data_IF_532181242826
#
_entry.id   IF_532181242826
#
_cell.length_a   1.000
_cell.length_b   1.000
_cell.length_c   1.000
_cell.angle_alpha   90.00
_cell.angle_beta   90.00
_cell.angle_gamma   90.00
#
_symmetry.space_group_name_H-M   'P 1'
#
loop_
_entity.id
_entity.type
_entity.pdbx_description
1 polymer ?
#
# COMPACT_ATOMS: atom_id res chain seq x y z
N UNK A 1 11.35 11.80 -48.02
CA UNK A 1 12.34 11.24 -47.54
C UNK A 1 11.37 10.75 -46.00
N UNK A 2 11.91 9.79 -45.45
CA UNK A 2 10.64 8.92 -44.59
C UNK A 2 11.32 10.18 -43.54
N UNK A 3 10.00 10.11 -42.59
CA UNK A 3 10.15 10.71 -41.14
C UNK A 3 10.63 9.52 -40.46
N UNK A 4 11.51 9.31 -39.31
CA UNK A 4 11.59 8.72 -38.23
C UNK A 4 10.80 9.72 -37.27
N UNK A 5 10.03 8.70 -36.41
CA UNK A 5 9.81 9.88 -35.34
C UNK A 5 9.94 8.90 -34.44
N UNK A 6 10.39 9.19 -33.29
CA UNK A 6 10.97 8.81 -32.39
C UNK A 6 9.95 9.17 -31.12
N UNK A 7 9.02 8.21 -30.59
CA UNK A 7 7.91 8.44 -29.37
C UNK A 7 8.82 8.31 -28.05
N UNK A 8 8.96 9.31 -27.20
CA UNK A 8 9.07 9.35 -25.76
C UNK A 8 7.80 9.24 -24.98
N UNK A 9 7.48 8.15 -24.43
CA UNK A 9 6.96 8.38 -23.22
C UNK A 9 7.16 8.73 -22.04
N UNK A 10 6.68 9.86 -21.49
CA UNK A 10 7.20 10.39 -20.53
C UNK A 10 6.14 9.79 -18.94
N UNK A 11 6.38 9.62 -18.33
CA UNK A 11 5.02 9.50 -17.26
C UNK A 11 4.90 10.54 -16.22
N UNK A 12 3.67 10.67 -16.52
CA UNK A 12 3.45 11.96 -16.01
C UNK A 12 3.10 11.66 -14.54
N UNK A 13 3.73 12.70 -13.68
CA UNK A 13 3.79 12.68 -11.60
C UNK A 13 2.49 12.69 -11.50
N UNK A 14 2.34 10.61 -10.85
CA UNK A 14 1.57 9.98 -10.23
C UNK A 14 1.47 10.59 -8.47
N UNK A 15 0.47 12.12 -8.30
CA UNK A 15 0.39 12.57 -7.11
C UNK A 15 -0.72 11.11 -6.30
N UNK A 16 -0.78 10.18 -6.94
CA UNK A 16 -1.35 8.89 -6.06
C UNK A 16 -0.74 8.39 -5.41
N UNK A 17 0.68 8.22 -5.97
CA UNK A 17 1.90 6.87 -5.03
C UNK A 17 2.24 7.20 -3.75
N UNK A 18 2.73 8.75 -3.62
CA UNK A 18 3.26 9.24 -2.51
C UNK A 18 2.78 9.36 -1.46
N UNK A 19 1.19 9.76 -1.66
CA UNK A 19 0.07 9.58 -0.84
C UNK A 19 -0.38 7.92 0.11
N UNK A 20 -0.46 7.28 -1.12
CA UNK A 20 -0.67 5.77 -0.70
C UNK A 20 0.38 5.20 0.16
N UNK A 21 1.63 5.92 -0.35
CA UNK A 21 3.14 5.45 0.42
C UNK A 21 2.94 5.53 1.81
N UNK A 22 2.67 6.84 2.12
CA UNK A 22 2.67 7.59 3.31
C UNK A 22 1.60 6.94 4.68
N UNK A 23 0.53 6.72 3.63
CA UNK A 23 -0.61 5.91 4.48
C UNK A 23 -0.34 4.04 4.39
N UNK A 24 0.37 3.80 3.87
CA UNK A 24 1.32 2.23 4.54
C UNK A 24 1.76 2.39 5.78
N UNK A 25 3.07 3.93 5.72
CA UNK A 25 4.11 3.91 6.56
C UNK A 25 3.31 4.40 7.52
N UNK A 26 2.10 4.79 7.89
CA UNK A 26 1.38 5.06 8.83
C UNK A 26 1.00 3.83 9.82
N UNK A 27 -0.02 2.94 8.61
CA UNK A 27 -0.50 2.12 8.99
C UNK A 27 1.07 0.79 9.74
N UNK A 28 2.16 0.57 9.09
CA UNK A 28 3.18 0.27 9.65
C UNK A 28 3.54 0.54 10.87
N UNK A 29 4.11 1.74 10.98
CA UNK A 29 3.83 2.67 12.37
C UNK A 29 2.86 1.97 13.64
N UNK A 30 1.67 2.69 13.03
CA UNK A 30 0.63 1.89 14.06
C UNK A 30 0.96 0.73 14.33
N UNK A 31 1.50 -0.20 13.65
CA UNK A 31 0.91 -2.01 13.87
C UNK A 31 2.14 -2.04 14.94
N UNK A 32 3.30 -1.55 14.41
CA UNK A 32 4.39 -1.41 15.44
C UNK A 32 4.35 -1.24 16.94
N UNK A 33 3.89 0.22 16.98
CA UNK A 33 3.61 0.71 18.53
C UNK A 33 2.72 -0.16 19.16
N UNK A 34 1.41 -0.41 18.40
CA UNK A 34 0.38 -1.67 19.12
C UNK A 34 1.01 -3.09 19.47
N UNK A 35 1.40 -3.50 18.47
CA UNK A 35 2.63 -4.47 18.77
C UNK A 35 3.48 -4.57 20.20
N UNK A 36 4.45 -3.08 20.63
CA UNK A 36 5.26 -3.12 21.18
C UNK A 36 4.73 -2.83 22.64
N UNK A 37 3.22 -1.85 22.54
CA UNK A 37 2.31 -1.75 23.62
C UNK A 37 1.78 -2.98 24.08
N UNK A 38 0.92 -3.89 23.37
CA UNK A 38 0.89 -5.35 23.36
C UNK A 38 1.68 -6.33 24.06
N UNK A 39 3.17 -6.26 24.08
CA UNK A 39 4.42 -6.93 24.47
C UNK A 39 4.82 -6.06 25.90
N UNK A 40 5.14 -4.99 26.12
CA UNK A 40 5.11 -4.37 27.18
C UNK A 40 3.80 -4.59 28.17
N UNK A 41 3.12 -4.46 27.87
CA UNK A 41 1.78 -4.49 28.91
C UNK A 41 1.64 -5.62 29.11
N UNK A 42 1.86 -6.84 28.37
CA UNK A 42 1.93 -8.23 29.10
C UNK A 42 3.31 -8.84 29.83
N UNK A 43 4.38 -8.11 29.72
CA UNK A 43 5.48 -8.22 30.38
C UNK A 43 5.36 -8.01 31.36
N UNK A 44 4.76 -6.83 31.83
CA UNK A 44 4.89 -5.92 33.07
C UNK A 44 3.25 -6.43 33.82
N UNK A 45 2.36 -7.09 33.51
CA UNK A 45 1.09 -7.55 34.22
C UNK A 45 1.58 -7.86 35.51
N UNK A 46 1.35 -7.37 36.38
CA UNK A 46 1.05 -7.94 38.06
C UNK A 46 0.12 -9.10 38.32
N UNK A 47 -1.15 -9.00 37.39
CA UNK A 47 -1.92 -10.18 37.23
C UNK A 47 -1.61 -11.24 37.07
N UNK A 48 -1.68 -12.97 37.28
CA UNK A 48 -1.57 -14.43 36.67
C UNK A 48 -2.31 -13.98 35.16
N UNK A 49 -1.91 -14.19 34.11
CA UNK A 49 -3.03 -13.57 32.82
C UNK A 49 -3.78 -14.60 32.73
N UNK A 50 -3.55 -15.84 33.81
CA UNK A 50 -4.36 -17.16 34.10
C UNK A 50 -5.50 -16.47 34.83
N UNK A 51 -5.84 -15.35 35.56
CA UNK A 51 -7.28 -15.19 36.26
C UNK A 51 -8.41 -14.26 34.93
N UNK A 52 -7.81 -14.05 33.85
CA UNK A 52 -8.67 -13.99 32.74
C UNK A 52 -8.88 -14.87 31.40
N UNK A 53 -9.45 -15.78 31.62
CA UNK A 53 -9.07 -17.34 30.21
C UNK A 53 -8.86 -16.31 29.21
N UNK A 54 -9.53 -15.42 28.87
CA UNK A 54 -9.86 -14.34 27.61
C UNK A 54 -9.05 -14.18 26.85
N UNK A 55 -8.17 -13.51 27.52
CA UNK A 55 -6.91 -12.39 27.52
C UNK A 55 -5.47 -13.36 26.76
N UNK A 56 -5.13 -14.54 27.10
CA UNK A 56 -4.40 -15.20 26.30
C UNK A 56 -4.62 -15.78 24.96
N UNK A 57 -6.03 -15.62 24.30
CA UNK A 57 -6.55 -16.43 23.40
C UNK A 57 -6.67 -15.11 22.20
N UNK A 58 -7.18 -13.52 23.15
CA UNK A 58 -7.00 -12.46 22.60
C UNK A 58 -5.90 -11.89 21.94
N UNK A 59 -4.69 -11.49 22.92
CA UNK A 59 -3.55 -11.58 22.50
C UNK A 59 -2.66 -12.61 22.00
N UNK A 60 -2.92 -14.03 21.77
CA UNK A 60 -2.50 -14.53 20.41
C UNK A 60 -2.43 -13.96 19.29
N UNK A 61 -4.70 -14.21 18.90
CA UNK A 61 -5.10 -13.58 17.84
C UNK A 61 -4.27 -12.07 17.05
N UNK A 62 -4.66 -11.36 17.98
CA UNK A 62 -4.33 -9.84 17.73
C UNK A 62 -2.38 -10.18 17.74
N UNK A 63 -1.72 -10.61 18.12
CA UNK A 63 -0.40 -10.84 17.32
C UNK A 63 -0.37 -11.40 16.18
N UNK A 64 -0.85 -12.67 16.08
CA UNK A 64 -1.18 -12.94 14.47
C UNK A 64 -1.76 -12.37 13.33
N UNK A 65 -2.81 -11.13 14.13
CA UNK A 65 -3.28 -10.06 12.90
C UNK A 65 -2.48 -9.16 12.66
N UNK A 66 -1.49 -8.67 13.68
CA UNK A 66 -0.19 -7.54 13.45
C UNK A 66 0.54 -8.55 12.48
N UNK A 67 0.94 -9.96 12.82
CA UNK A 67 1.75 -10.48 12.00
C UNK A 67 1.41 -10.24 10.92
N UNK A 68 0.46 -11.10 10.44
CA UNK A 68 -0.03 -11.31 8.73
C UNK A 68 -0.46 -9.94 8.24
N UNK A 69 -0.67 -8.51 8.98
CA UNK A 69 -0.97 -7.56 8.45
C UNK A 69 0.52 -6.81 7.91
N UNK A 70 1.63 -6.72 8.75
CA UNK A 70 2.64 -6.76 8.36
C UNK A 70 3.53 -7.85 7.19
N UNK A 71 2.85 -8.69 7.48
CA UNK A 71 3.94 -9.44 5.99
C UNK A 71 2.87 -9.13 4.92
N UNK A 72 1.84 -8.76 4.97
CA UNK A 72 1.34 -8.38 3.65
C UNK A 72 1.70 -7.41 3.68
N UNK A 73 1.57 -6.01 4.27
CA UNK A 73 2.70 -4.75 3.66
C UNK A 73 3.84 -5.20 2.94
N UNK A 74 4.43 -5.77 4.24
CA UNK A 74 5.96 -5.52 3.56
C UNK A 74 6.31 -6.36 2.12
N UNK A 75 5.58 -7.25 1.73
CA UNK A 75 5.70 -8.00 0.31
C UNK A 75 5.07 -6.90 -0.60
N UNK A 76 3.69 -6.19 -0.49
CA UNK A 76 3.55 -5.34 -1.25
C UNK A 76 4.57 -3.95 -1.49
N UNK A 77 5.09 -4.05 -0.28
CA UNK A 77 6.22 -2.54 -0.27
C UNK A 77 7.59 -3.16 -1.02
N UNK A 78 7.81 -4.29 -1.37
CA UNK A 78 9.33 -4.59 -1.32
C UNK A 78 9.01 -4.99 -3.21
N UNK A 79 8.07 -5.18 -3.68
CA UNK A 79 7.41 -5.15 -4.23
C UNK A 79 6.94 -3.79 -5.80
N UNK A 80 6.78 -3.01 -4.23
CA UNK A 80 6.54 -1.64 -5.07
C UNK A 80 8.55 -0.77 -5.08
N UNK A 81 9.01 -1.57 -4.17
CA UNK A 81 10.16 -0.88 -4.12
C UNK A 81 11.09 -1.22 -5.67
N UNK A 82 10.40 -2.61 -5.86
CA UNK A 82 11.29 -3.33 -7.45
C UNK A 82 11.03 -2.88 -8.35
N UNK A 83 10.02 -2.36 -8.34
CA UNK A 83 9.58 -1.64 -10.08
C UNK A 83 10.09 -0.51 -9.92
N UNK A 84 11.01 0.67 -9.05
CA UNK A 84 11.56 1.77 -9.21
C UNK A 84 12.94 1.42 -10.08
N UNK A 85 13.29 0.50 -9.98
CA UNK A 85 14.66 0.06 -10.25
C UNK A 85 14.67 -0.14 -11.45
N UNK A 86 14.04 -0.88 -12.22
CA UNK A 86 13.84 -1.63 -12.83
C UNK A 86 13.20 -0.81 -14.28
N UNK A 87 13.89 -0.22 -15.17
CA UNK A 87 14.01 0.52 -16.54
C UNK A 87 13.07 -0.43 -17.49
N UNK A 88 12.62 -1.62 -17.21
CA UNK A 88 12.03 -2.00 -18.50
C UNK A 88 10.70 -2.66 -17.94
N UNK A 89 9.51 -2.23 -18.16
CA UNK A 89 8.10 -2.66 -16.91
C UNK A 89 7.77 -4.06 -17.69
N UNK A 90 8.28 -4.55 -18.64
CA UNK A 90 7.50 -6.06 -19.06
C UNK A 90 8.62 -7.43 -17.87
N UNK A 91 9.37 -7.39 -17.62
CA UNK A 91 10.46 -8.22 -17.08
C UNK A 91 10.23 -8.25 -15.98
N UNK A 92 10.16 -6.92 -15.33
CA UNK A 92 9.54 -6.49 -13.98
C UNK A 92 8.68 -7.52 -13.51
N UNK A 93 7.44 -7.32 -14.57
CA UNK A 93 6.03 -7.37 -14.04
C UNK A 93 5.66 -9.33 -14.05
N UNK A 94 6.85 -9.93 -14.37
CA UNK A 94 6.80 -11.49 -14.66
C UNK A 94 6.69 -11.87 -13.23
N UNK A 95 7.30 -11.99 -12.19
CA UNK A 95 7.29 -12.08 -11.30
C UNK A 95 6.68 -11.10 -9.78
N UNK A 96 5.99 -10.54 -10.10
CA UNK A 96 4.63 -9.47 -9.06
C UNK A 96 3.58 -10.09 -8.87
N UNK A 97 3.32 -10.19 -7.79
CA UNK A 97 1.83 -10.89 -7.19
C UNK A 97 0.74 -10.26 -6.37
N UNK A 98 1.43 -9.40 -5.45
CA UNK A 98 0.91 -8.72 -4.46
C UNK A 98 0.84 -7.28 -4.47
N UNK A 99 1.83 -6.85 -5.63
CA UNK A 99 1.75 -5.11 -6.55
C UNK A 99 0.29 -5.27 -7.42
N UNK A 100 0.03 -6.34 -7.52
CA UNK A 100 -1.33 -6.20 -8.51
C UNK A 100 -2.43 -5.77 -7.75
N UNK A 101 -3.17 -4.70 -8.41
CA UNK A 101 -4.38 -3.67 -8.28
C UNK A 101 -5.46 -4.76 -7.57
N UNK A 102 -5.83 -5.70 -8.38
CA UNK A 102 -6.80 -6.76 -7.69
C UNK A 102 -6.42 -7.49 -6.72
N UNK A 103 -5.29 -7.89 -7.03
CA UNK A 103 -4.49 -9.12 -4.95
C UNK A 103 -5.03 -7.68 -4.05
N UNK A 104 -3.61 -6.95 -4.37
CA UNK A 104 -3.64 -5.74 -3.02
C UNK A 104 -4.92 -5.31 -2.45
N UNK A 105 -6.33 -4.74 -3.50
CA UNK A 105 -7.47 -4.80 -2.89
C UNK A 105 -8.20 -5.89 -2.34
N UNK A 106 -8.01 -6.67 -3.13
CA UNK A 106 -9.13 -8.03 -1.74
C UNK A 106 -8.09 -8.15 -1.12
N UNK A 107 -6.85 -8.27 -0.73
CA UNK A 107 -6.17 -8.45 0.42
C UNK A 107 -6.01 -7.36 1.91
N UNK A 108 -6.43 -6.29 0.92
CA UNK A 108 -6.76 -5.16 1.65
C UNK A 108 -8.52 -5.18 2.48
N UNK A 109 -8.85 -4.99 1.89
CA UNK A 109 -10.64 -5.45 2.30
C UNK A 109 -10.51 -6.61 3.49
N UNK A 110 -9.86 -7.81 2.79
CA UNK A 110 -10.00 -8.82 4.02
C UNK A 110 -9.20 -8.87 5.19
N UNK A 111 -7.81 -8.06 5.15
CA UNK A 111 -7.62 -7.54 6.75
C UNK A 111 -8.17 -6.76 7.22
N UNK A 112 -8.91 -5.55 6.39
CA UNK A 112 -10.10 -4.79 7.55
C UNK A 112 -11.14 -5.37 7.80
N UNK A 113 -11.77 -6.76 6.97
CA UNK A 113 -12.83 -7.30 7.70
C UNK A 113 -12.55 -8.04 9.14
N UNK A 114 -11.06 -8.38 9.00
CA UNK A 114 -10.59 -9.07 10.26
C UNK A 114 -10.28 -8.20 11.48
N UNK A 115 -9.41 -7.13 11.38
CA UNK A 115 -9.53 -5.82 12.12
C UNK A 115 -11.05 -5.35 12.92
N UNK A 116 -12.12 -5.23 12.10
CA UNK A 116 -13.59 -4.97 12.31
C UNK A 116 -13.97 -6.25 13.16
N UNK A 117 -13.67 -7.57 12.74
CA UNK A 117 -14.66 -8.54 13.43
C UNK A 117 -13.61 -9.02 14.69
N UNK A 118 -12.64 -8.33 14.97
CA UNK A 118 -11.56 -8.91 15.86
C UNK A 118 -11.69 -7.72 17.20
N UNK A 119 -12.79 -6.88 16.85
CA UNK A 119 -13.34 -5.81 17.99
C UNK A 119 -13.61 -5.77 19.49
N UNK A 120 -14.34 -7.67 19.67
CA UNK A 120 -14.65 -8.18 20.90
C UNK A 120 -12.90 -7.93 21.68
N UNK A 121 -12.53 -9.15 21.05
CA UNK A 121 -11.57 -9.20 21.90
C UNK A 121 -10.16 -8.05 21.73
N UNK A 122 -10.44 -6.94 20.90
CA UNK A 122 -9.80 -5.42 21.33
C UNK A 122 -10.28 -4.63 22.22
N UNK A 123 -11.54 -5.53 22.51
CA UNK A 123 -11.98 -4.81 24.28
C UNK A 123 -12.46 -5.22 25.21
N UNK A 124 -12.07 -6.65 25.28
CA UNK A 124 -11.40 -7.91 26.39
C UNK A 124 -9.99 -7.30 26.61
N UNK A 125 -8.83 -7.24 25.71
CA UNK A 125 -7.64 -6.52 25.74
C UNK A 125 -7.62 -5.19 26.58
N UNK A 126 -8.36 -4.00 26.00
CA UNK A 126 -8.41 -2.57 26.61
C UNK A 126 -8.92 -2.98 27.72
N UNK A 127 -9.65 -3.45 28.39
CA UNK A 127 -10.77 -3.49 29.68
C UNK A 127 -9.27 -4.40 30.71
N UNK A 128 -8.55 -5.30 30.45
CA UNK A 128 -7.85 -6.00 30.99
C UNK A 128 -7.04 -5.24 31.32
N UNK A 129 -6.21 -4.67 30.23
CA UNK A 129 -5.11 -3.74 30.49
C UNK A 129 -5.62 -2.26 30.91
N UNK A 130 -6.71 -1.86 31.16
CA UNK A 130 -7.49 -0.32 31.90
C UNK A 130 -6.41 -0.18 33.28
N UNK A 131 -6.86 -0.53 34.33
CA UNK A 131 -6.29 -0.77 35.41
C UNK A 131 -4.89 0.05 35.56
N UNK A 132 -3.98 -0.92 34.17
CA UNK A 132 -2.46 -0.85 34.48
C UNK A 132 -1.86 0.21 34.48
N UNK A 133 -2.68 0.44 32.79
CA UNK A 133 -1.48 1.73 32.48
C UNK A 133 -2.25 3.10 32.89
N UNK A 134 -1.47 3.47 33.55
CA UNK A 134 -2.35 5.29 33.81
C UNK A 134 -2.18 6.50 32.74
N UNK A 135 -0.57 6.19 31.97
CA UNK A 135 -0.28 6.95 30.98
C UNK A 135 0.03 6.16 29.49
N UNK A 136 0.03 4.99 29.07
CA UNK A 136 0.03 4.01 27.96
C UNK A 136 -1.66 3.51 27.63
N UNK A 137 -2.61 3.70 28.61
CA UNK A 137 -3.44 3.34 28.01
C UNK A 137 -4.31 3.72 27.00
N UNK A 138 -3.82 5.21 26.27
CA UNK A 138 -4.68 5.89 25.75
C UNK A 138 -4.48 5.83 24.24
N UNK A 139 -2.60 4.77 24.42
CA UNK A 139 -2.35 4.49 23.12
C UNK A 139 -2.60 3.49 22.78
N UNK A 140 -3.59 2.15 22.99
CA UNK A 140 -3.99 1.08 22.54
C UNK A 140 -5.14 1.14 21.98
N UNK A 141 -6.23 1.74 22.31
CA UNK A 141 -7.46 2.65 21.52
C UNK A 141 -7.24 3.37 20.55
N UNK A 142 -6.46 4.16 20.44
CA UNK A 142 -5.71 4.74 19.89
C UNK A 142 -5.08 4.49 18.50
N UNK A 143 -3.99 3.67 18.81
CA UNK A 143 -3.20 2.63 17.90
C UNK A 143 -4.20 1.89 16.69
N UNK A 144 -4.81 1.37 17.74
CA UNK A 144 -6.43 0.22 17.49
C UNK A 144 -6.95 1.04 15.85
N UNK A 145 -7.66 2.49 16.55
CA UNK A 145 -8.78 3.17 16.00
C UNK A 145 -7.59 3.93 14.97
N UNK A 146 -6.84 3.68 14.83
CA UNK A 146 -5.51 4.46 13.86
C UNK A 146 -5.32 3.40 12.42
N UNK A 147 -4.79 2.20 12.87
CA UNK A 147 -4.87 1.20 12.07
C UNK A 147 -6.23 0.94 11.02
N UNK A 148 -7.40 0.95 12.06
CA UNK A 148 -8.86 0.69 11.46
C UNK A 148 -8.82 1.89 10.41
N UNK A 149 -8.80 3.12 10.72
CA UNK A 149 -8.56 4.28 9.91
C UNK A 149 -7.84 4.49 8.92
N UNK A 150 -6.67 3.76 8.74
CA UNK A 150 -5.76 3.81 7.84
C UNK A 150 -5.83 2.62 6.86
N UNK A 151 -6.40 1.69 7.03
CA UNK A 151 -6.88 0.55 6.15
C UNK A 151 -8.19 1.21 5.44
N UNK A 152 -9.33 1.95 6.08
CA UNK A 152 -10.38 2.95 5.48
C UNK A 152 -9.76 3.77 4.28
N UNK A 153 -8.73 4.61 5.01
CA UNK A 153 -7.98 5.44 4.26
C UNK A 153 -7.10 4.83 2.68
N UNK A 154 -7.04 3.61 2.92
CA UNK A 154 -6.39 2.84 1.65
C UNK A 154 -7.28 2.90 0.88
N UNK A 155 -8.60 1.83 1.22
CA UNK A 155 -9.58 1.27 0.40
C UNK A 155 -10.43 2.37 -0.33
N UNK A 156 -10.30 3.31 0.48
CA UNK A 156 -10.89 4.79 -0.10
C UNK A 156 -10.01 5.39 -0.98
N UNK A 157 -9.12 5.44 -1.06
CA UNK A 157 -7.99 5.94 -1.92
C UNK A 157 -7.91 5.01 -3.21
N UNK A 158 -8.03 3.27 -3.07
CA UNK A 158 -8.08 2.71 -4.63
C UNK A 158 -8.94 2.98 -4.87
N UNK A 159 -10.43 3.01 -4.40
CA UNK A 159 -11.58 3.15 -5.28
C UNK A 159 -11.65 4.66 -5.83
N UNK A 160 -10.85 5.11 -5.12
CA UNK A 160 -11.03 7.40 -5.86
C UNK A 160 -9.99 6.77 -6.81
N UNK A 161 -8.83 6.09 -7.05
CA UNK A 161 -8.03 5.95 -7.92
C UNK A 161 -8.88 5.55 -9.04
N UNK A 162 -9.36 4.45 -8.86
CA UNK A 162 -10.04 3.30 -9.99
C UNK A 162 -11.23 4.38 -10.77
N UNK A 163 -11.95 5.06 -9.62
CA UNK A 163 -13.13 5.86 -10.61
C UNK A 163 -12.20 7.07 -11.34
N UNK A 164 -11.59 7.61 -10.80
CA UNK A 164 -10.99 8.84 -11.68
C UNK A 164 -10.45 8.39 -13.04
N UNK A 165 -9.68 6.86 -12.55
CA UNK A 165 -8.94 6.56 -13.52
C UNK A 165 -10.17 6.43 -15.46
N UNK A 166 -11.27 5.68 -14.19
CA UNK A 166 -12.56 4.95 -15.27
C UNK A 166 -13.18 5.85 -15.87
N UNK A 167 -13.42 7.70 -15.25
CA UNK A 167 -14.00 9.03 -16.09
C UNK A 167 -13.28 9.14 -17.11
N UNK A 168 -11.73 9.21 -16.79
CA UNK A 168 -10.59 9.79 -18.27
C UNK A 168 -10.32 8.59 -19.18
N UNK A 169 -10.38 7.04 -19.03
CA UNK A 169 -10.06 6.09 -19.95
C UNK A 169 -11.24 5.54 -20.52
N UNK A 170 -12.29 5.63 -19.79
CA UNK A 170 -13.86 4.87 -19.83
C UNK A 170 -13.69 3.30 -19.02
N UNK A 171 -14.40 3.36 -18.84
CA UNK A 171 -14.73 1.78 -18.50
C UNK A 171 -14.46 0.49 -18.93
N UNK A 172 -14.12 0.26 -20.25
CA UNK A 172 -13.73 -0.89 -21.14
C UNK A 172 -12.15 -0.82 -21.06
N UNK A 173 -11.59 0.37 -20.75
CA UNK A 173 -9.90 -0.05 -20.78
C UNK A 173 -10.26 -0.71 -19.24
N UNK A 174 -10.68 -0.25 -18.26
CA UNK A 174 -10.69 -0.85 -17.08
C UNK A 174 -10.51 -2.04 -16.70
N UNK A 175 -11.48 -3.10 -17.85
CA UNK A 175 -11.31 -4.23 -17.41
C UNK A 175 -9.80 -4.67 -17.79
N UNK A 176 -9.18 -4.50 -18.79
CA UNK A 176 -7.43 -4.76 -19.14
C UNK A 176 -6.75 -4.82 -18.42
N UNK A 177 -6.88 -3.54 -17.51
CA UNK A 177 -5.73 -2.53 -17.02
C UNK A 177 -6.05 -3.13 -15.53
N UNK A 178 -7.31 -3.95 -15.01
CA UNK A 178 -7.63 -3.90 -13.77
C UNK A 178 -6.93 -5.31 -12.77
N UNK A 179 -6.66 -6.20 -14.21
CA UNK A 179 -5.88 -7.28 -13.64
C UNK A 179 -4.35 -7.39 -13.83
N UNK A 180 -3.80 -6.57 -14.63
CA UNK A 180 -2.71 -5.97 -15.37
C UNK A 180 -2.06 -4.96 -14.31
N UNK A 181 -2.66 -3.72 -13.89
CA UNK A 181 -2.72 -2.68 -13.50
C UNK A 181 -2.15 -2.65 -11.90
N UNK A 182 -0.97 -1.77 -11.59
CA UNK A 182 -0.36 -1.68 -10.73
C UNK A 182 -1.37 -0.33 -10.06
N UNK A 183 -1.04 -0.79 -8.22
CA UNK A 183 -2.16 0.11 -7.65
C UNK A 183 -1.11 1.75 -7.42
N UNK A 184 -1.84 3.08 -7.79
CA UNK A 184 -1.27 3.96 -7.92
C UNK A 184 -0.54 4.37 -8.90
N UNK A 185 -0.25 3.34 -10.35
CA UNK A 185 0.25 3.60 -11.14
C UNK A 185 -0.68 4.04 -12.38
N UNK A 186 -2.13 4.99 -12.14
CA UNK A 186 -3.09 5.56 -13.41
C UNK A 186 -2.56 6.90 -14.16
N UNK A 187 -1.37 6.29 -14.43
CA UNK A 187 -0.45 7.64 -15.08
C UNK A 187 -1.16 7.05 -16.27
N UNK A 188 -1.99 8.12 -17.34
CA UNK A 188 -2.09 8.24 -18.93
C UNK A 188 -0.74 8.51 -19.71
N UNK A 189 -0.18 7.57 -20.17
CA UNK A 189 0.93 7.48 -20.88
C UNK A 189 1.02 9.17 -22.03
N UNK A 190 1.14 9.98 -22.02
CA UNK A 190 1.33 11.05 -22.92
C UNK A 190 3.08 10.70 -23.43
N UNK A 191 2.08 10.20 -24.83
CA UNK A 191 3.11 10.33 -25.79
C UNK A 191 3.39 11.70 -26.43
N UNK A 192 4.76 11.92 -26.27
CA UNK A 192 5.91 13.29 -27.00
C UNK A 192 6.19 12.41 -28.03
N UNK A 193 5.57 12.77 -29.24
CA UNK A 193 6.47 12.29 -30.26
C UNK A 193 7.47 13.70 -31.03
N UNK A 194 8.59 13.18 -30.83
CA UNK A 194 9.91 14.05 -31.12
C UNK A 194 9.63 14.01 -32.65
N UNK A 195 9.51 15.03 -33.32
CA UNK A 195 10.31 14.86 -34.58
C UNK A 195 11.65 15.18 -34.74
N UNK A 196 12.24 14.27 -35.39
CA UNK A 196 14.17 14.28 -35.39
C UNK A 196 13.60 15.34 -36.52
N UNK A 197 14.01 16.41 -36.80
CA UNK A 197 14.52 17.62 -38.11
C UNK A 197 15.93 17.15 -38.24
N UNK A 198 16.53 16.28 -39.25
CA UNK A 198 17.73 16.71 -39.35
C UNK A 198 18.02 18.11 -39.73
N UNK A 199 19.18 18.64 -38.93
CA UNK A 199 19.75 19.83 -39.25
C UNK A 199 19.99 19.74 -40.32
N UNK A 200 19.74 20.17 -41.31
CA UNK A 200 20.45 20.36 -43.00
C UNK A 200 21.30 21.28 -42.38
N UNK A 201 23.06 21.39 -41.66
CA UNK A 201 23.81 21.65 -41.69
C UNK A 201 25.29 20.87 -42.12
N UNK A 202 25.39 19.68 -43.11
CA UNK A 202 26.47 19.65 -43.64
C UNK A 202 26.22 19.31 -45.24
N UNK A 203 25.35 20.01 -46.01
CA UNK A 203 25.87 20.36 -47.43
C UNK A 203 26.72 21.69 -47.63
N UNK A 204 28.19 21.20 -47.36
CA UNK A 204 29.46 21.82 -48.13
C UNK A 204 30.58 21.79 -47.86
N UNK A 205 31.25 21.12 -47.29
CA UNK A 205 32.34 20.85 -47.54
C UNK A 205 32.90 19.09 -47.85
N UNK A 206 33.21 18.70 -48.54
CA UNK A 206 34.88 19.13 -49.36
C UNK A 206 34.72 18.23 -50.87
N UNK A 207 34.64 18.60 -52.17
CA UNK A 207 34.83 17.81 -53.02
C UNK A 207 35.86 18.72 -53.95
N UNK A 208 37.56 18.64 -53.94
CA UNK A 208 38.13 19.15 -54.30
C UNK A 208 39.48 18.18 -53.98
#
# INVERSE_FOLDING_TARGET
MPRLSRTIILPRTSYFHPLRLGLKATLVANLLILGHVLLTTSANAPIPIHLIPLLPKALSTFSALIFLTLLWITFTLIENCDIHLKSCPKEAEKGMVFGKMWVEGASQIIVLAFWTDYWKEAQVIMESFSHHLAGEFILLPLTFFSIILSLILLNLHLITSIALFAKREGLASLNRELWCGKTGWWVGRVQLDRIVEYDVEQAGVEKA
#
